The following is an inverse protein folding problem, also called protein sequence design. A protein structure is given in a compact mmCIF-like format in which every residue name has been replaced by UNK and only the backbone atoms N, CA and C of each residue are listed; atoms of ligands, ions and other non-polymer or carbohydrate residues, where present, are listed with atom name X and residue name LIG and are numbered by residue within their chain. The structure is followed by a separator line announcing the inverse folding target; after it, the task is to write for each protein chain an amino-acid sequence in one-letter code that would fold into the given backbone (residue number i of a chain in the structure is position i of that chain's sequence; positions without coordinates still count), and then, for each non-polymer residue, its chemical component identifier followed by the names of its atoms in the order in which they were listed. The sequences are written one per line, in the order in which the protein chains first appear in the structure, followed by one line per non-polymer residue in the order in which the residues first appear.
data_IF_638120761875
#
_entry.id   IF_638120761875
#
_cell.length_a   1.000
_cell.length_b   1.000
_cell.length_c   1.000
_cell.angle_alpha   90.00
_cell.angle_beta   90.00
_cell.angle_gamma   90.00
#
_symmetry.space_group_name_H-M   'P 1'
#
loop_
_entity.id
_entity.type
_entity.pdbx_description
1 polymer ?
#
# COMPACT_ATOMS: atom_id res chain seq x y z
N UNK A 1 7.01 13.36 10.49
CA UNK A 1 6.67 12.49 10.01
C UNK A 1 6.78 11.79 9.01
N UNK A 2 7.96 10.69 8.98
CA UNK A 2 8.69 10.43 7.75
C UNK A 2 7.57 10.00 6.54
N UNK A 3 7.83 9.61 5.72
CA UNK A 3 6.84 8.94 4.35
C UNK A 3 7.63 8.31 3.23
N UNK A 4 6.99 7.45 2.68
CA UNK A 4 7.44 6.54 1.41
C UNK A 4 6.68 5.97 0.71
N UNK A 5 7.12 6.12 -0.35
CA UNK A 5 6.35 5.77 -1.55
C UNK A 5 7.12 4.84 -2.27
N UNK A 6 5.88 4.03 -2.69
CA UNK A 6 6.42 2.93 -4.22
C UNK A 6 5.48 2.66 -5.59
N UNK A 7 6.01 3.24 -6.47
CA UNK A 7 4.78 2.68 -7.76
C UNK A 7 5.23 1.26 -8.08
N UNK A 8 3.99 1.11 -8.63
CA UNK A 8 4.02 -0.46 -9.03
C UNK A 8 3.62 -0.52 -10.07
N UNK A 9 4.18 -0.93 -11.16
CA UNK A 9 3.46 -1.02 -12.67
C UNK A 9 2.90 -2.31 -12.86
N UNK A 10 1.18 -2.44 -12.66
CA UNK A 10 0.50 -3.43 -13.38
C UNK A 10 -0.67 -2.50 -13.65
N UNK A 11 -1.83 -3.85 -14.69
CA UNK A 11 -2.92 -3.55 -15.05
C UNK A 11 -4.19 -3.64 -14.34
N UNK A 12 -3.70 -4.39 -13.00
CA UNK A 12 -4.21 -4.86 -11.87
C UNK A 12 -4.42 -3.90 -11.04
N UNK A 13 -4.16 -2.68 -10.95
CA UNK A 13 -4.04 -2.11 -9.59
C UNK A 13 -5.32 -1.87 -8.76
N UNK A 14 -6.67 -1.51 -9.15
CA UNK A 14 -8.02 -1.25 -8.84
C UNK A 14 -8.10 -2.45 -8.08
N UNK A 15 -8.03 -4.39 -8.38
CA UNK A 15 -8.31 -5.08 -8.11
C UNK A 15 -7.04 -5.40 -6.63
N UNK A 16 -5.92 -5.15 -6.99
CA UNK A 16 -5.24 -4.90 -5.93
C UNK A 16 -5.53 -4.08 -4.71
N UNK A 17 -5.23 -3.24 -5.14
CA UNK A 17 -6.05 -2.03 -4.23
C UNK A 17 -7.29 -2.49 -3.39
N UNK A 18 -8.37 -3.11 -3.69
CA UNK A 18 -9.60 -3.50 -3.62
C UNK A 18 -9.20 -4.70 -2.68
N UNK A 19 -8.22 -5.46 -3.07
CA UNK A 19 -7.96 -6.56 -2.14
C UNK A 19 -7.12 -6.06 -1.10
N UNK A 20 -6.33 -5.01 -1.10
CA UNK A 20 -6.01 -4.63 0.24
C UNK A 20 -6.69 -4.35 1.00
N UNK A 21 -7.52 -3.47 0.57
CA UNK A 21 -8.16 -2.52 1.38
C UNK A 21 -9.38 -3.34 2.18
N UNK A 22 -9.82 -4.22 1.46
CA UNK A 22 -11.05 -5.44 2.30
C UNK A 22 -10.14 -6.35 3.02
N UNK A 23 -8.50 -7.16 2.71
CA UNK A 23 -8.26 -7.70 4.05
C UNK A 23 -7.83 -6.85 5.03
N UNK A 24 -7.77 -5.58 5.28
CA UNK A 24 -7.40 -4.83 6.63
C UNK A 24 -8.76 -3.87 7.09
N UNK A 25 -9.86 -4.09 6.57
CA UNK A 25 -11.32 -3.39 7.01
C UNK A 25 -12.15 -4.38 8.07
N UNK A 26 -11.47 -6.03 8.36
CA UNK A 26 -11.61 -6.88 9.52
C UNK A 26 -11.08 -5.75 10.80
N UNK A 27 -10.00 -5.18 10.66
CA UNK A 27 -8.88 -4.51 11.46
C UNK A 27 -9.45 -3.06 11.97
N UNK A 28 -9.19 -2.33 10.73
CA UNK A 28 -8.96 -0.47 10.73
C UNK A 28 -10.39 -0.34 10.20
N UNK A 29 -10.85 0.99 10.49
CA UNK A 29 -11.61 1.75 9.84
C UNK A 29 -10.95 2.29 8.33
N UNK A 30 -10.87 1.43 6.94
CA UNK A 30 -10.84 1.45 5.76
C UNK A 30 -11.82 1.98 4.82
N UNK A 31 -11.65 3.12 4.32
CA UNK A 31 -12.05 3.95 3.17
C UNK A 31 -11.50 3.39 1.93
N UNK A 32 -12.36 2.97 1.32
CA UNK A 32 -11.87 2.59 -0.24
C UNK A 32 -13.25 2.98 -1.21
N UNK A 33 -12.65 3.45 -2.99
CA UNK A 33 -13.34 3.54 -3.94
C UNK A 33 -12.46 2.63 -5.01
N UNK A 34 -12.90 2.78 -6.21
CA UNK A 34 -12.43 1.85 -7.57
C UNK A 34 -10.68 2.25 -7.68
N UNK A 35 -10.46 3.47 -7.30
CA UNK A 35 -9.19 4.29 -7.97
C UNK A 35 -8.54 4.63 -5.90
N UNK A 36 -8.72 4.59 -5.39
CA UNK A 36 -8.03 5.24 -3.94
C UNK A 36 -8.67 4.09 -2.75
N UNK A 37 -7.36 4.57 -1.84
CA UNK A 37 -7.72 3.42 -0.70
C UNK A 37 -6.72 3.89 0.45
N UNK A 38 -7.43 4.16 2.17
CA UNK A 38 -6.74 4.96 2.90
C UNK A 38 -6.86 3.59 3.90
N UNK A 39 -6.02 3.05 4.48
CA UNK A 39 -5.87 2.02 5.78
C UNK A 39 -5.36 2.90 6.79
N UNK A 40 -5.87 3.34 8.13
CA UNK A 40 -5.14 4.19 9.42
C UNK A 40 -4.74 2.68 10.08
N UNK A 41 -3.77 2.45 9.85
CA UNK A 41 -2.80 1.19 10.89
C UNK A 41 -2.54 1.23 12.48
N UNK A 42 -3.82 2.68 12.61
CA UNK A 42 -3.82 3.34 14.32
C UNK A 42 -3.43 4.29 14.67
N UNK A 43 -3.19 5.01 15.74
CA UNK A 43 -2.95 6.13 15.51
C UNK A 43 -1.90 7.30 14.24
N UNK A 44 -1.29 6.75 14.73
CA UNK A 44 0.00 7.60 13.73
C UNK A 44 0.49 6.88 12.44
N UNK A 45 0.11 5.94 11.84
CA UNK A 45 0.55 5.32 10.77
C UNK A 45 -0.48 5.00 9.63
N UNK A 46 -0.57 5.46 8.69
CA UNK A 46 -1.33 5.45 8.05
C UNK A 46 -0.79 4.84 6.04
N UNK A 47 -1.78 3.93 5.50
CA UNK A 47 -1.65 3.97 4.03
C UNK A 47 -2.37 3.98 3.36
N UNK A 48 -1.83 4.88 1.83
CA UNK A 48 -2.67 4.87 0.77
C UNK A 48 -2.68 4.51 -0.24
N UNK A 49 -3.43 4.31 -1.18
CA UNK A 49 -3.29 3.99 -2.42
C UNK A 49 -4.09 4.22 -3.47
N UNK A 50 -3.66 4.65 -4.85
CA UNK A 50 -3.82 5.35 -5.61
C UNK A 50 -4.23 4.68 -6.77
N UNK A 51 -4.81 3.73 -7.85
CA UNK A 51 -4.73 2.69 -8.93
C UNK A 51 -5.06 3.71 -9.99
N UNK A 52 -4.49 3.38 -11.21
CA UNK A 52 -4.11 3.84 -11.97
C UNK A 52 -4.50 2.57 -13.22
N UNK A 53 -4.60 2.93 -14.93
CA UNK A 53 -5.09 1.79 -15.33
C UNK A 53 -3.52 0.54 -15.51
N UNK A 54 -2.34 1.69 -15.38
CA UNK A 54 -0.48 0.98 -15.33
C UNK A 54 -0.30 0.86 -14.06
N UNK A 55 -0.70 1.44 -12.92
CA UNK A 55 0.19 1.38 -11.76
C UNK A 55 -0.74 1.47 -11.22
N UNK A 56 -0.50 0.78 -9.60
CA UNK A 56 -0.64 1.01 -7.66
C UNK A 56 0.11 2.08 -7.68
N UNK A 57 0.10 2.87 -6.92
CA UNK A 57 0.43 3.80 -5.89
C UNK A 57 0.70 3.65 -4.70
N UNK A 58 1.59 2.88 -3.58
CA UNK A 58 1.69 3.19 -1.78
C UNK A 58 1.87 4.23 -2.14
N UNK A 59 1.61 4.59 -0.94
CA UNK A 59 2.20 5.63 0.38
C UNK A 59 1.99 4.96 1.48
N UNK A 60 3.03 5.12 2.12
CA UNK A 60 2.82 4.85 3.74
C UNK A 60 3.78 6.29 4.69
N UNK A 61 3.02 6.51 6.13
CA UNK A 61 3.56 7.40 7.01
C UNK A 61 3.40 6.93 8.79
N UNK A 62 4.53 7.13 8.78
CA UNK A 62 4.71 6.67 10.72
C UNK A 62 5.71 7.55 11.17
N UNK A 63 5.31 7.73 12.52
CA UNK A 63 6.15 8.38 13.32
C UNK A 63 7.45 8.67 12.57
N UNK A 64 8.52 7.53 13.01
CA UNK A 64 9.58 7.05 12.86
C UNK A 64 9.76 6.18 11.50
N UNK A 65 11.09 6.38 12.04
CA UNK A 65 11.96 5.54 10.52
C UNK A 65 11.70 4.11 10.43
N UNK A 66 11.92 3.61 11.58
CA UNK A 66 11.45 1.93 12.41
C UNK A 66 10.27 1.87 11.50
N UNK A 67 9.49 2.18 12.54
CA UNK A 67 7.98 1.96 11.72
C UNK A 67 7.35 2.03 10.21
N UNK A 68 8.21 2.46 9.33
CA UNK A 68 8.21 2.73 8.12
C UNK A 68 8.46 1.70 7.82
N UNK A 69 10.25 1.51 7.78
CA UNK A 69 10.50 0.37 7.35
C UNK A 69 9.44 -0.66 7.14
N UNK A 70 8.66 -0.78 8.83
CA UNK A 70 8.05 -2.36 9.09
C UNK A 70 6.77 -2.43 8.10
N UNK A 71 6.38 -1.34 7.99
CA UNK A 71 5.15 -0.73 7.60
C UNK A 71 4.83 -0.84 5.73
N UNK A 72 6.02 -0.54 5.47
CA UNK A 72 6.88 -0.83 3.83
C UNK A 72 6.52 -2.39 3.77
N UNK A 73 7.50 -3.28 4.41
CA UNK A 73 7.97 -4.71 4.27
C UNK A 73 6.00 -5.31 4.55
N UNK A 74 5.00 -4.86 5.26
CA UNK A 74 3.72 -5.22 5.56
C UNK A 74 3.05 -5.04 4.48
N UNK A 75 2.85 -3.76 3.90
CA UNK A 75 2.35 -3.44 2.27
C UNK A 75 2.88 -4.47 1.41
N UNK A 76 3.97 -4.60 1.22
CA UNK A 76 4.71 -5.24 -0.01
C UNK A 76 4.25 -6.79 0.14
N UNK A 77 4.45 -7.68 1.44
CA UNK A 77 4.29 -8.83 1.45
C UNK A 77 2.69 -9.27 1.10
N UNK A 78 1.92 -8.05 1.36
CA UNK A 78 0.43 -8.32 1.06
C UNK A 78 0.33 -8.18 0.00
N UNK A 79 0.96 -7.36 -1.06
CA UNK A 79 0.63 -7.00 -2.45
C UNK A 79 0.87 -8.43 -2.85
N UNK A 80 2.40 -8.78 -2.65
CA UNK A 80 3.16 -10.01 -3.56
C UNK A 80 2.24 -11.48 -3.23
N UNK A 81 1.51 -11.63 -1.91
CA UNK A 81 0.85 -12.27 -1.71
C UNK A 81 -0.67 -12.26 -2.30
N UNK A 82 -1.26 -11.19 -2.98
CA UNK A 82 -2.35 -11.04 -3.69
C UNK A 82 -2.14 -11.41 -4.88
N UNK A 83 -1.36 -10.69 -5.69
CA UNK A 83 -0.56 -10.77 -6.88
C UNK A 83 0.00 -12.17 -7.42
N UNK A 84 -0.12 -13.17 -6.67
CA UNK A 84 0.77 -14.41 -7.11
C UNK A 84 0.78 -15.21 -7.92
N UNK A 85 0.05 -14.42 -8.83
CA UNK A 85 -0.49 -14.94 -10.78
C UNK A 85 0.60 -13.96 -11.36
N UNK A 86 0.97 -12.71 -10.81
CA UNK A 86 1.82 -11.63 -11.82
C UNK A 86 3.23 -11.44 -11.20
N UNK A 87 3.93 -11.20 -12.23
CA UNK A 87 5.36 -11.38 -11.82
C UNK A 87 5.74 -9.50 -11.67
N UNK A 88 5.10 -8.93 -10.61
CA UNK A 88 5.59 -7.72 -10.11
C UNK A 88 6.76 -6.92 -9.64
N UNK A 89 7.93 -7.88 -9.98
CA UNK A 89 8.70 -7.71 -9.63
C UNK A 89 9.15 -7.51 -8.49
N UNK A 90 10.66 -6.58 -7.89
CA UNK A 90 10.95 -5.79 -6.93
C UNK A 90 10.00 -4.57 -6.34
N UNK A 91 9.28 -4.51 -5.84
CA UNK A 91 8.74 -3.21 -5.24
C UNK A 91 9.55 -2.17 -4.25
N UNK A 92 9.85 -1.19 -4.79
CA UNK A 92 11.11 -0.41 -4.34
C UNK A 92 10.32 0.93 -3.79
N UNK A 93 10.73 1.55 -2.84
CA UNK A 93 10.59 2.04 -1.57
C UNK A 93 11.42 3.49 -1.99
N UNK A 94 10.83 4.62 -2.35
CA UNK A 94 11.22 5.83 -1.99
C UNK A 94 10.69 6.87 -0.87
N UNK A 95 12.17 6.91 -0.28
CA UNK A 95 11.81 8.23 0.89
C UNK A 95 11.50 9.84 0.70
N UNK A 96 10.92 9.98 1.13
CA UNK A 96 10.88 11.65 0.83
C UNK A 96 12.02 12.58 2.36
N UNK A 97 12.80 12.89 1.81
CA UNK A 97 14.01 13.48 2.41
C UNK A 97 13.56 14.56 3.42
#
# INVERSE_FOLDING_TARGET
MPTSQARVPTSEASRYLTQLCRHWSHKFPVETTSDHGVVPFGEDRICTFEASADALVMKVATPDASGLTRLENVVSDHLLRFAFRENLGDITWSRAA
#
